data_IF_598490956893
#
_entry.id   IF_598490956893
#
_cell.length_a   1.000
_cell.length_b   1.000
_cell.length_c   1.000
_cell.angle_alpha   90.00
_cell.angle_beta   90.00
_cell.angle_gamma   90.00
#
_symmetry.space_group_name_H-M   'P 1'
#
loop_
_entity.id
_entity.type
_entity.pdbx_description
1 polymer ?
#
# COMPACT_ATOMS: atom_id res chain seq x y z
N UNK A 1 -18.22 11.09 -0.88
CA UNK A 1 -17.33 9.67 -0.83
C UNK A 1 -17.50 9.55 0.58
N UNK A 2 -17.64 8.22 1.28
CA UNK A 2 -16.90 8.27 2.50
C UNK A 2 -15.59 7.76 3.24
N UNK A 3 -14.66 7.58 2.10
CA UNK A 3 -13.06 7.29 2.33
C UNK A 3 -12.59 8.61 2.86
N UNK A 4 -11.91 8.83 4.65
CA UNK A 4 -11.14 9.55 4.74
C UNK A 4 -9.46 9.30 4.50
N UNK A 5 -9.04 7.85 4.36
CA UNK A 5 -7.87 7.50 3.67
C UNK A 5 -7.98 6.83 2.83
N UNK A 6 -7.70 6.25 1.60
CA UNK A 6 -7.34 5.18 0.64
C UNK A 6 -5.90 4.92 0.59
N UNK A 7 -6.08 3.42 1.01
CA UNK A 7 -5.14 2.24 0.89
C UNK A 7 -5.32 1.85 -1.03
N UNK A 8 -4.05 1.90 -1.63
CA UNK A 8 -4.04 0.98 -3.11
C UNK A 8 -2.50 -0.01 -2.99
N UNK A 9 -2.67 -1.01 -2.21
CA UNK A 9 -1.83 -2.14 -2.46
C UNK A 9 -1.43 -2.06 -4.16
N UNK A 10 -0.25 -1.97 -4.46
CA UNK A 10 0.32 -3.05 -5.73
C UNK A 10 1.64 -3.23 -5.46
N UNK A 11 1.81 -4.10 -6.42
CA UNK A 11 2.73 -5.02 -6.64
C UNK A 11 4.56 -4.21 -7.31
N UNK A 12 6.00 -3.95 -7.01
CA UNK A 12 6.92 -3.32 -7.56
C UNK A 12 6.69 -4.10 -8.90
N UNK A 13 5.64 -4.24 -10.28
CA UNK A 13 5.60 -4.34 -11.68
C UNK A 13 5.01 -3.32 -12.43
N UNK A 14 5.34 -3.22 -13.89
CA UNK A 14 5.15 -2.62 -14.63
C UNK A 14 2.93 -3.01 -15.19
N UNK A 15 2.96 -4.22 -14.89
CA UNK A 15 1.81 -4.40 -14.68
C UNK A 15 0.71 -3.99 -13.75
N UNK A 16 1.15 -4.14 -12.40
CA UNK A 16 0.47 -3.17 -11.46
C UNK A 16 0.16 -2.09 -11.61
N UNK A 17 1.62 -1.44 -12.61
CA UNK A 17 1.47 0.39 -12.53
C UNK A 17 0.26 0.97 -13.23
N UNK A 18 0.10 -0.24 -14.46
CA UNK A 18 -0.98 0.31 -15.25
C UNK A 18 -2.20 0.49 -14.65
N UNK A 19 -2.39 0.18 -13.65
CA UNK A 19 -3.73 0.86 -12.40
C UNK A 19 -3.59 1.79 -11.78
N UNK A 20 -2.80 2.85 -12.30
CA UNK A 20 -2.17 3.76 -11.64
C UNK A 20 -2.29 4.93 -12.99
N UNK A 21 -0.92 4.38 -13.65
CA UNK A 21 -1.36 5.35 -15.02
C UNK A 21 -0.44 4.96 -16.09
N UNK A 22 -0.89 5.01 -17.33
CA UNK A 22 -0.63 4.67 -18.40
C UNK A 22 0.37 4.84 -18.80
N UNK A 23 1.83 3.92 -19.16
CA UNK A 23 3.22 4.33 -19.30
C UNK A 23 3.52 3.90 -21.21
N UNK A 24 3.91 4.98 -22.09
CA UNK A 24 4.57 4.47 -23.02
C UNK A 24 5.70 3.23 -23.05
N UNK A 25 5.39 2.58 -24.02
CA UNK A 25 6.16 0.43 -23.14
C UNK A 25 7.73 0.51 -24.36
N UNK A 26 8.06 1.75 -24.74
CA UNK A 26 9.80 2.06 -25.41
C UNK A 26 10.27 3.26 -24.54
N UNK A 27 9.92 3.96 -24.45
CA UNK A 27 10.40 4.83 -23.42
C UNK A 27 9.99 5.17 -21.91
N UNK A 28 8.88 4.58 -21.43
CA UNK A 28 8.24 4.78 -19.94
C UNK A 28 7.78 6.07 -19.65
N UNK A 29 7.91 6.43 -20.64
CA UNK A 29 6.92 8.26 -20.29
C UNK A 29 5.80 7.89 -19.70
N UNK A 30 5.36 8.67 -18.97
CA UNK A 30 3.57 8.43 -17.96
C UNK A 30 2.80 9.82 -19.04
N UNK A 31 2.25 8.83 -19.86
CA UNK A 31 1.17 9.10 -20.55
C UNK A 31 -0.49 9.67 -20.36
N UNK A 32 -0.67 9.53 -19.35
CA UNK A 32 -1.50 9.47 -18.19
C UNK A 32 -2.24 9.16 -17.52
N UNK A 33 -3.09 9.70 -16.70
CA UNK A 33 -3.77 8.70 -15.37
C UNK A 33 -4.54 7.16 -15.85
N UNK A 34 -4.67 6.45 -14.86
CA UNK A 34 -5.21 5.17 -15.52
C UNK A 34 -6.56 5.81 -15.19
N UNK A 35 -7.87 4.54 -15.54
CA UNK A 35 -8.90 4.59 -15.23
C UNK A 35 -9.60 4.34 -13.61
N UNK A 36 -8.49 3.71 -13.10
CA UNK A 36 -8.43 3.68 -11.60
C UNK A 36 -8.26 5.14 -10.86
N UNK A 37 -7.55 5.56 -11.11
CA UNK A 37 -6.45 7.27 -10.93
C UNK A 37 -7.65 8.37 -10.81
N UNK A 38 -8.43 7.89 -12.20
CA UNK A 38 -9.53 8.77 -12.83
C UNK A 38 -10.83 8.48 -12.08
N UNK A 39 -11.13 7.14 -11.37
CA UNK A 39 -12.09 6.90 -10.31
C UNK A 39 -11.85 8.20 -8.97
N UNK A 40 -10.58 7.64 -8.71
CA UNK A 40 -10.14 8.31 -7.28
C UNK A 40 -10.26 9.95 -7.49
N UNK A 41 -9.80 10.32 -8.39
CA UNK A 41 -9.96 12.32 -8.68
C UNK A 41 -11.55 12.66 -8.59
N UNK A 42 -11.89 11.89 -9.24
CA UNK A 42 -13.40 12.11 -9.32
C UNK A 42 -14.04 12.32 -7.67
N UNK A 43 -13.82 11.18 -6.97
CA UNK A 43 -14.02 10.85 -5.58
C UNK A 43 -14.10 11.88 -4.69
N UNK A 44 -12.09 12.80 -4.72
CA UNK A 44 -12.08 13.59 -4.58
C UNK A 44 -12.30 14.69 -4.59
N UNK A 45 -12.61 14.90 -6.51
CA UNK A 45 -13.99 16.23 -7.09
C UNK A 45 -14.82 16.24 -5.99
N UNK A 46 -15.69 15.14 -5.72
CA UNK A 46 -17.07 15.39 -5.19
C UNK A 46 -17.32 15.29 -3.75
N UNK A 47 -15.87 15.00 -3.30
CA UNK A 47 -15.68 15.05 -1.74
C UNK A 47 -15.54 16.32 -1.38
N UNK A 48 -14.73 17.29 -2.32
CA UNK A 48 -14.51 18.91 -1.96
C UNK A 48 -15.78 19.54 -2.87
N UNK A 49 -16.49 19.13 -3.37
CA UNK A 49 -17.57 19.75 -3.66
C UNK A 49 -18.56 19.88 -2.29
N UNK A 50 -18.46 18.71 -1.33
CA UNK A 50 -19.37 18.81 -0.41
C UNK A 50 -18.29 19.28 0.80
N UNK A 51 -17.77 20.22 0.73
CA UNK A 51 -16.86 20.61 1.69
C UNK A 51 -16.35 19.80 2.40
N UNK A 52 -16.21 18.59 2.70
CA UNK A 52 -15.28 17.71 2.85
C UNK A 52 -13.57 17.52 3.06
N UNK A 53 -12.49 17.40 3.82
CA UNK A 53 -11.11 17.52 3.90
C UNK A 53 -10.62 16.26 2.32
N UNK A 54 -9.51 16.50 1.89
CA UNK A 54 -9.07 16.07 0.45
C UNK A 54 -8.78 14.38 1.42
N UNK A 55 -8.94 13.25 0.38
CA UNK A 55 -8.62 11.90 0.54
C UNK A 55 -7.26 11.68 0.53
N UNK A 56 -6.62 11.45 1.50
CA UNK A 56 -5.27 11.14 1.59
C UNK A 56 -5.25 9.63 0.94
N UNK A 57 -4.72 9.75 0.12
CA UNK A 57 -4.73 8.62 -1.32
C UNK A 57 -2.93 8.04 -1.03
N UNK A 58 -2.98 6.85 -0.92
CA UNK A 58 -1.38 6.24 -0.07
C UNK A 58 -1.34 4.65 -0.94
N UNK A 59 -0.52 4.90 -2.22
CA UNK A 59 -0.08 3.51 -2.69
C UNK A 59 0.76 3.07 -2.12
N UNK A 60 0.29 1.64 -1.51
CA UNK A 60 1.50 0.60 -0.58
C UNK A 60 2.02 -0.38 -2.02
N UNK A 61 3.69 -0.35 -2.24
CA UNK A 61 4.38 -1.06 -3.18
C UNK A 61 4.80 -1.99 -2.47
N UNK A 62 4.29 -3.62 -2.63
CA UNK A 62 4.55 -4.80 -2.39
C UNK A 62 6.04 -5.20 -3.01
N UNK A 63 7.35 -5.96 -2.34
CA UNK A 63 8.48 -6.18 -2.97
C UNK A 63 7.71 -7.72 -3.64
N UNK A 64 8.40 -7.83 -4.81
CA UNK A 64 8.64 -9.81 -5.46
C UNK A 64 9.72 -9.51 -5.10
N UNK A 65 10.36 -10.99 -4.86
CA UNK A 65 10.95 -11.67 -4.62
C UNK A 65 12.37 -11.63 -5.86
N UNK A 66 11.61 -12.02 -7.23
CA UNK A 66 12.31 -11.61 -8.23
C UNK A 66 12.40 -11.17 -9.41
N UNK A 67 11.84 -9.70 -8.96
CA UNK A 67 12.24 -9.01 -9.98
C UNK A 67 13.92 -8.46 -10.29
N UNK A 68 13.91 -7.91 -11.35
CA UNK A 68 15.53 -7.54 -11.55
C UNK A 68 15.68 -6.72 -11.13
N UNK A 69 16.85 -5.56 -10.51
CA UNK A 69 17.15 -4.41 -10.09
C UNK A 69 16.92 -3.40 -10.42
N UNK A 70 17.53 -3.47 -11.86
CA UNK A 70 17.08 -2.45 -12.79
C UNK A 70 15.25 -2.04 -13.16
N UNK A 71 14.91 -3.04 -12.92
CA UNK A 71 13.36 -2.99 -13.01
C UNK A 71 12.64 -2.56 -11.77
N UNK A 72 13.28 -3.10 -10.85
CA UNK A 72 12.97 -1.95 -9.46
C UNK A 72 13.15 -0.57 -9.27
N UNK A 73 14.19 -0.36 -9.72
CA UNK A 73 14.20 1.24 -9.85
C UNK A 73 13.75 2.05 -10.77
N UNK A 74 13.50 1.83 -11.90
CA UNK A 74 12.48 2.13 -12.56
C UNK A 74 11.20 2.34 -12.27
N UNK A 75 10.80 1.23 -11.78
CA UNK A 75 9.24 1.31 -11.35
C UNK A 75 9.16 2.13 -10.11
N UNK A 76 10.15 2.45 -9.71
CA UNK A 76 10.19 3.40 -8.00
C UNK A 76 10.10 4.53 -8.79
N UNK A 77 11.28 5.08 -9.57
CA UNK A 77 11.16 6.43 -10.49
C UNK A 77 9.73 6.67 -10.97
N UNK A 78 9.11 6.07 -12.13
CA UNK A 78 8.23 6.27 -12.46
C UNK A 78 6.68 6.10 -11.42
N UNK A 79 6.77 5.44 -10.67
CA UNK A 79 5.61 5.81 -9.36
C UNK A 79 5.56 6.79 -8.59
N UNK A 80 7.16 7.69 -8.40
CA UNK A 80 7.22 8.63 -7.66
C UNK A 80 7.27 9.82 -8.59
N UNK A 81 7.60 9.84 -9.62
CA UNK A 81 6.53 10.81 -10.50
C UNK A 81 5.56 11.25 -11.31
N UNK A 82 4.55 9.98 -10.93
CA UNK A 82 3.11 9.60 -10.86
C UNK A 82 2.57 10.69 -9.63
N UNK A 83 3.55 9.84 -8.47
CA UNK A 83 2.92 10.46 -7.33
C UNK A 83 2.55 11.98 -7.37
N UNK A 84 3.36 12.85 -7.30
CA UNK A 84 3.47 14.14 -7.96
C UNK A 84 2.23 14.95 -8.52
N UNK A 85 2.19 14.28 -9.53
CA UNK A 85 1.22 14.53 -10.63
C UNK A 85 -0.16 14.11 -10.33
N UNK A 86 -0.46 13.05 -9.86
CA UNK A 86 -1.70 12.62 -8.73
C UNK A 86 -2.04 12.93 -7.65
N UNK A 87 -1.24 13.45 -6.93
CA UNK A 87 -1.35 13.77 -5.70
C UNK A 87 -1.30 12.43 -4.52
N UNK A 88 -1.23 11.37 -4.88
CA UNK A 88 -0.91 10.02 -4.03
C UNK A 88 0.56 10.00 -3.20
N UNK A 89 0.62 10.00 -1.83
CA UNK A 89 1.66 9.36 -1.62
C UNK A 89 2.42 7.89 -1.62
N UNK A 90 3.59 7.74 -1.15
CA UNK A 90 3.92 5.92 -1.16
C UNK A 90 4.19 5.43 -0.08
N UNK A 91 4.21 3.94 0.28
CA UNK A 91 4.38 3.79 1.11
C UNK A 91 5.02 2.16 0.81
N UNK A 92 5.92 1.49 1.69
CA UNK A 92 6.59 0.44 1.52
C UNK A 92 5.46 -0.74 2.07
N UNK A 93 5.25 -1.70 1.35
CA UNK A 93 4.17 -2.54 1.78
C UNK A 93 5.20 -3.78 1.97
N UNK A 94 4.30 -5.51 1.80
CA UNK A 94 4.56 -6.46 2.10
C UNK A 94 5.69 -7.30 0.95
N UNK A 95 6.91 -8.14 1.46
CA UNK A 95 6.78 -8.93 0.67
C UNK A 95 6.34 -10.28 0.62
N UNK A 96 6.16 -10.87 -0.14
CA UNK A 96 5.26 -12.11 -0.51
C UNK A 96 5.69 -12.78 0.46
N UNK A 97 5.25 -13.64 1.25
CA UNK A 97 5.32 -14.94 2.33
C UNK A 97 3.97 -15.39 2.33
N UNK A 98 4.87 -17.34 2.82
CA UNK A 98 3.71 -18.12 2.55
C UNK A 98 2.73 -17.50 4.23
N UNK A 99 3.39 -17.18 5.06
CA UNK A 99 2.64 -17.07 6.29
C UNK A 99 1.26 -16.72 6.18
N UNK A 100 1.36 -15.42 5.43
CA UNK A 100 0.04 -15.02 5.43
C UNK A 100 -1.15 -15.79 4.22
N UNK A 101 -0.82 -16.77 3.85
CA UNK A 101 -1.78 -17.79 3.06
C UNK A 101 -1.80 -18.95 4.44
N UNK A 102 -1.09 -19.18 5.01
CA UNK A 102 -0.83 -20.33 6.36
C UNK A 102 -2.09 -20.07 7.18
N UNK A 103 -2.25 -18.53 7.74
CA UNK A 103 -2.87 -18.00 8.92
C UNK A 103 -4.36 -18.34 8.63
N UNK A 104 -4.72 -17.63 7.03
CA UNK A 104 -5.73 -17.47 6.56
C UNK A 104 -7.16 -18.10 6.99
N UNK A 105 -6.95 -19.38 6.86
CA UNK A 105 -7.78 -20.46 7.44
C UNK A 105 -8.05 -20.17 8.65
N UNK A 106 -7.38 -19.54 9.48
CA UNK A 106 -8.09 -19.59 10.94
C UNK A 106 -7.90 -18.78 11.28
N UNK A 107 -8.05 -17.34 10.23
CA UNK A 107 -8.63 -16.39 10.44
C UNK A 107 -7.57 -15.33 11.37
N UNK A 108 -6.27 -15.98 11.53
CA UNK A 108 -5.44 -15.62 12.28
C UNK A 108 -4.57 -14.31 11.25
N UNK A 109 -3.92 -13.48 12.25
CA UNK A 109 -3.04 -12.32 11.70
C UNK A 109 -1.43 -12.45 12.63
N UNK A 110 -0.53 -11.35 11.84
CA UNK A 110 0.62 -11.74 12.27
C UNK A 110 1.39 -11.21 13.69
N UNK A 111 -0.09 -10.01 14.35
CA UNK A 111 -0.31 -9.76 15.75
C UNK A 111 -0.91 -10.51 16.37
N UNK A 112 -1.45 -11.41 16.22
CA UNK A 112 -1.86 -12.42 17.10
C UNK A 112 -0.95 -13.52 17.17
N UNK A 113 0.09 -13.92 16.55
CA UNK A 113 1.17 -14.82 16.99
C UNK A 113 1.93 -14.68 18.58
N UNK A 114 1.44 -13.25 18.99
CA UNK A 114 2.02 -12.95 19.90
C UNK A 114 1.42 -13.41 21.35
N UNK A 115 0.04 -13.97 21.21
CA UNK A 115 -0.14 -14.51 22.05
C UNK A 115 -0.09 -15.62 21.99
N UNK A 116 0.06 -16.03 24.32
CA UNK A 116 0.44 -17.24 24.24
C UNK A 116 -0.89 -18.37 24.60
N UNK A 117 -0.34 -19.22 23.51
CA UNK A 117 -0.86 -20.63 22.58
C UNK A 117 -1.14 -20.77 21.36
N UNK A 118 -0.29 -19.57 20.59
CA UNK A 118 -0.30 -19.96 19.59
C UNK A 118 0.90 -20.52 19.44
N UNK A 119 1.68 -21.84 19.69
CA UNK A 119 2.57 -22.83 19.74
C UNK A 119 3.60 -22.51 18.61
N UNK A 120 3.57 -21.56 17.43
CA UNK A 120 4.45 -21.33 16.17
C UNK A 120 5.66 -20.63 16.61
N UNK A 121 7.01 -21.43 16.78
CA UNK A 121 8.14 -20.89 16.81
C UNK A 121 8.29 -19.48 15.71
N UNK A 122 8.62 -18.61 16.42
CA UNK A 122 8.79 -17.80 15.73
C UNK A 122 10.08 -17.54 14.33
N UNK A 123 9.44 -17.52 13.15
CA UNK A 123 10.31 -17.75 12.27
C UNK A 123 11.27 -16.37 12.12
N UNK A 124 11.91 -16.33 11.48
CA UNK A 124 12.83 -15.36 11.36
C UNK A 124 12.44 -14.33 9.96
N UNK A 125 11.39 -15.16 9.29
CA UNK A 125 10.08 -14.56 8.07
C UNK A 125 8.93 -13.39 9.14
N UNK A 126 8.46 -14.42 10.12
CA UNK A 126 7.37 -13.63 10.68
C UNK A 126 8.25 -12.47 11.61
N UNK A 127 9.18 -12.58 12.33
CA UNK A 127 9.69 -11.03 12.85
C UNK A 127 9.84 -10.31 11.49
N UNK A 128 10.68 -10.47 10.45
CA UNK A 128 10.39 -9.23 9.17
C UNK A 128 9.15 -8.71 8.86
N UNK A 129 7.80 -9.60 8.65
CA UNK A 129 6.46 -9.63 8.54
C UNK A 129 6.40 -8.59 9.65
N UNK A 130 6.22 -8.66 10.76
CA UNK A 130 5.83 -7.93 11.42
C UNK A 130 6.68 -6.52 11.82
N UNK A 131 7.41 -6.45 10.94
CA UNK A 131 8.10 -5.05 11.16
C UNK A 131 7.75 -4.10 10.44
N UNK A 132 7.53 -4.89 9.10
CA UNK A 132 6.78 -4.24 7.77
C UNK A 132 5.46 -3.66 8.01
N UNK A 133 4.99 -4.52 8.84
CA UNK A 133 3.56 -3.85 9.62
C UNK A 133 3.60 -2.65 10.25
N UNK A 134 4.12 -2.37 11.10
CA UNK A 134 4.78 -2.25 11.77
C UNK A 134 5.17 -0.19 10.83
N UNK A 135 5.78 -0.58 10.42
CA UNK A 135 6.34 0.93 9.39
C UNK A 135 5.81 0.72 8.43
N UNK A 136 4.39 -0.22 8.05
CA UNK A 136 3.11 0.51 7.41
C UNK A 136 2.26 1.35 8.33
N UNK A 137 1.70 0.54 9.75
CA UNK A 137 0.81 1.23 10.46
C UNK A 137 1.58 2.88 10.64
N UNK A 138 2.42 3.15 10.89
CA UNK A 138 3.72 4.25 11.28
C UNK A 138 3.40 5.43 10.04
N UNK A 139 3.52 4.93 8.78
CA UNK A 139 3.17 5.54 7.22
C UNK A 139 1.97 5.77 6.83
N UNK A 140 1.07 4.85 7.17
CA UNK A 140 -0.32 5.37 7.11
C UNK A 140 -1.22 6.55 7.74
N UNK A 141 -0.21 7.20 8.98
CA UNK A 141 -0.34 8.28 10.03
C UNK A 141 -1.74 8.34 10.03
N UNK A 142 -2.80 7.18 10.32
CA UNK A 142 -4.23 7.10 10.35
C UNK A 142 -4.65 8.29 11.34
N UNK A 143 -5.62 8.79 11.77
CA UNK A 143 -6.02 9.57 12.55
C UNK A 143 -6.93 9.05 13.15
N UNK A 144 -6.42 7.86 14.44
CA UNK A 144 -6.45 7.39 15.09
C UNK A 144 -6.99 8.43 16.39
N UNK A 145 -8.01 8.33 17.28
CA UNK A 145 -8.51 9.38 17.71
C UNK A 145 -7.55 9.14 18.98
N UNK A 146 -7.20 9.99 20.21
CA UNK A 146 -6.67 9.70 21.19
C UNK A 146 -7.01 8.58 22.47
N UNK A 147 -5.99 7.23 22.42
CA UNK A 147 -6.32 5.82 22.84
C UNK A 147 -7.18 6.79 24.26
N UNK A 148 -8.58 6.15 24.58
CA UNK A 148 -9.62 5.89 25.32
C UNK A 148 -8.91 4.97 26.13
N UNK A 149 -8.65 6.04 27.32
CA UNK A 149 -7.75 5.32 28.46
C UNK A 149 -8.93 4.61 28.88
N UNK A 150 -8.96 2.75 28.70
CA UNK A 150 -9.98 2.07 29.22
C UNK A 150 -9.31 2.16 30.68
N UNK A 151 -10.01 2.46 31.76
CA UNK A 151 -10.03 2.34 33.55
C UNK A 151 -10.19 0.98 33.70
#
# INVERSE_FOLDING_TARGET
TCADTLLTPMNDSFVDFDLLGRIDPENYDILGPSVYSEMVWDARKRRAISGGSTIDWIVMRNRLSTLDAKNKRRIEYVVESLSERIGFRTAKGFGERVIFREMFPSGLTLLDLKEKGVGAQLSMSHVAARAEVRQLMEALALPLGEPTHVI
#
